data_IF_221575671697
#
_entry.id   IF_221575671697
#
_cell.length_a   1.000
_cell.length_b   1.000
_cell.length_c   1.000
_cell.angle_alpha   90.00
_cell.angle_beta   90.00
_cell.angle_gamma   90.00
#
_symmetry.space_group_name_H-M   'P 1'
#
loop_
_entity.id
_entity.type
_entity.pdbx_description
1 polymer ?
#
# COMPACT_ATOMS: atom_id res chain seq x y z
N UNK A 1 4.40 14.32 -7.38
CA UNK A 1 4.62 14.22 -6.21
C UNK A 1 5.48 14.93 -5.43
N UNK A 2 5.58 15.61 -4.45
CA UNK A 2 7.04 16.07 -3.64
C UNK A 2 8.07 14.82 -2.82
N UNK A 3 9.52 15.03 -2.96
CA UNK A 3 9.93 13.82 -2.10
C UNK A 3 9.65 13.78 -1.03
N UNK A 4 9.50 14.94 0.05
CA UNK A 4 9.09 14.80 1.43
C UNK A 4 7.72 13.93 1.43
N UNK A 5 6.85 14.30 0.61
CA UNK A 5 5.49 13.60 0.36
C UNK A 5 6.15 12.25 0.05
N UNK A 6 6.52 11.64 -0.50
CA UNK A 6 7.22 10.28 -1.12
C UNK A 6 7.77 10.04 0.14
N UNK A 7 8.62 10.28 1.01
CA UNK A 7 9.52 10.00 2.07
C UNK A 7 7.79 9.20 3.44
N UNK A 8 7.14 10.70 3.61
CA UNK A 8 6.09 10.32 4.60
C UNK A 8 5.54 9.01 3.95
N UNK A 9 4.93 8.75 2.60
CA UNK A 9 4.16 7.54 2.18
C UNK A 9 4.73 6.34 2.17
N UNK A 10 6.13 6.32 2.29
CA UNK A 10 7.03 5.67 2.29
C UNK A 10 7.39 4.74 3.97
N UNK A 11 7.19 6.12 4.97
CA UNK A 11 6.80 5.53 6.36
C UNK A 11 5.75 4.76 6.39
N UNK A 12 4.55 5.65 6.46
CA UNK A 12 2.96 5.00 6.45
C UNK A 12 2.91 3.79 5.77
N UNK A 13 3.09 3.21 4.87
CA UNK A 13 3.73 2.23 4.12
C UNK A 13 4.37 1.12 4.81
N UNK A 14 5.06 1.08 5.45
CA UNK A 14 6.26 0.24 6.21
C UNK A 14 5.45 0.39 7.91
N UNK A 15 5.13 1.59 8.30
CA UNK A 15 5.20 1.42 9.86
C UNK A 15 3.41 0.90 9.96
N UNK A 16 2.39 1.49 9.23
CA UNK A 16 1.06 1.75 9.34
C UNK A 16 0.28 0.70 8.41
N UNK A 17 0.70 0.56 6.85
CA UNK A 17 0.59 -1.01 6.58
C UNK A 17 1.34 -2.31 7.10
N UNK A 18 2.63 -1.74 7.68
CA UNK A 18 3.48 -2.96 7.78
C UNK A 18 2.97 -3.25 9.00
N UNK A 19 1.81 -3.38 9.87
CA UNK A 19 1.88 -3.56 10.75
C UNK A 19 0.60 -4.56 10.93
N UNK A 20 0.07 -4.86 9.82
CA UNK A 20 -1.06 -6.07 9.56
C UNK A 20 -0.14 -6.73 8.53
N UNK A 21 0.37 -6.07 7.10
CA UNK A 21 0.85 -6.94 6.13
C UNK A 21 2.34 -7.20 6.00
N UNK A 22 2.96 -7.08 7.53
CA UNK A 22 4.67 -7.48 7.90
C UNK A 22 5.42 -6.43 7.72
N UNK A 23 5.79 -5.95 8.24
CA UNK A 23 7.14 -5.13 8.37
C UNK A 23 8.17 -4.65 7.22
N UNK A 24 8.31 -6.35 6.13
CA UNK A 24 8.68 -6.43 5.18
C UNK A 24 7.90 -6.63 3.87
N UNK A 25 6.52 -6.48 4.27
CA UNK A 25 5.26 -6.91 3.10
C UNK A 25 5.16 -8.09 2.85
N UNK A 26 5.84 -9.00 3.53
CA UNK A 26 5.56 -10.44 2.95
C UNK A 26 4.55 -11.08 3.40
N UNK A 27 3.31 -10.73 4.31
CA UNK A 27 2.10 -10.84 4.72
C UNK A 27 2.37 -11.13 6.09
N UNK A 28 1.42 -11.25 7.08
CA UNK A 28 1.45 -11.46 8.32
C UNK A 28 -0.21 -11.58 8.80
N UNK A 29 -0.70 -10.83 9.59
CA UNK A 29 -2.44 -10.81 10.15
C UNK A 29 -2.84 -10.37 8.48
N UNK A 30 -2.59 -9.33 7.82
CA UNK A 30 -2.65 -9.12 6.73
C UNK A 30 -2.22 -10.64 5.41
N UNK A 31 -2.59 -10.28 3.95
CA UNK A 31 -1.72 -10.86 2.95
C UNK A 31 -0.46 -10.15 2.66
N UNK A 32 0.08 -10.87 1.84
CA UNK A 32 1.40 -10.32 1.34
C UNK A 32 0.97 -8.70 0.16
N UNK A 33 2.22 -7.89 -0.01
CA UNK A 33 1.55 -6.88 -0.52
C UNK A 33 2.77 -6.57 -1.49
N UNK A 34 3.85 -7.75 -1.68
CA UNK A 34 4.85 -8.02 -2.94
C UNK A 34 4.31 -7.57 -3.94
N UNK A 35 4.95 -7.56 -4.89
CA UNK A 35 4.71 -7.63 -6.54
C UNK A 35 4.12 -8.83 -7.08
N UNK A 36 4.98 -10.20 -6.46
CA UNK A 36 4.29 -11.60 -6.86
C UNK A 36 2.76 -11.95 -6.38
N UNK A 37 2.77 -11.15 -5.04
CA UNK A 37 0.95 -11.04 -4.40
C UNK A 37 -0.19 -10.47 -5.01
N UNK A 38 0.47 -9.61 -5.50
CA UNK A 38 -0.48 -8.03 -6.36
C UNK A 38 -0.31 -8.81 -8.03
N UNK A 39 0.28 -9.21 -8.57
CA UNK A 39 0.03 -9.94 -9.44
C UNK A 39 -1.06 -10.20 -10.11
N UNK A 40 -1.38 -10.00 -11.18
CA UNK A 40 -3.42 -9.85 -11.53
C UNK A 40 -3.91 -8.96 -11.25
N UNK A 41 -3.55 -8.33 -10.03
CA UNK A 41 -4.71 -7.35 -9.63
C UNK A 41 -4.44 -5.85 -10.43
N UNK A 42 -5.37 -5.19 -10.77
CA UNK A 42 -5.39 -4.39 -11.52
C UNK A 42 -5.15 -2.65 -10.68
N UNK A 43 -4.45 -1.78 -11.14
CA UNK A 43 -4.06 -0.54 -10.33
C UNK A 43 -5.52 -0.06 -9.97
N UNK A 44 -6.55 0.40 -10.78
CA UNK A 44 -8.24 0.37 -10.06
C UNK A 44 -8.41 -0.16 -8.86
N UNK A 45 -8.30 -1.84 -9.18
CA UNK A 45 -8.99 -2.66 -7.81
C UNK A 45 -8.29 -2.12 -6.67
N UNK A 46 -6.97 -2.14 -6.88
CA UNK A 46 -5.72 -2.23 -5.41
C UNK A 46 -5.83 -0.28 -4.58
N UNK A 47 -6.53 0.50 -6.12
CA UNK A 47 -6.96 1.82 -5.15
C UNK A 47 -7.92 1.68 -4.67
N UNK A 48 -9.19 0.86 -4.91
CA UNK A 48 -10.44 0.88 -4.51
C UNK A 48 -10.40 0.44 -3.10
N UNK A 49 -9.64 -0.68 -3.05
CA UNK A 49 -8.75 -1.51 -1.50
C UNK A 49 -8.61 -0.40 -0.06
N UNK A 50 -7.76 0.36 -1.16
CA UNK A 50 -6.96 1.26 -0.19
C UNK A 50 -7.86 2.75 0.32
N UNK A 51 -9.11 3.23 -0.75
CA UNK A 51 -9.39 3.96 -0.48
C UNK A 51 -10.97 3.83 0.57
N UNK A 52 -11.33 2.60 -0.05
CA UNK A 52 -12.34 2.32 0.75
C UNK A 52 -12.43 1.23 1.87
N UNK A 53 -11.32 0.70 2.07
CA UNK A 53 -10.69 -0.49 3.00
C UNK A 53 -11.54 -1.61 2.17
N UNK A 54 -11.63 -2.57 3.15
CA UNK A 54 -12.02 -4.37 2.69
C UNK A 54 -13.16 -4.25 4.04
N UNK A 55 -14.73 -4.33 3.84
CA UNK A 55 -15.39 -4.53 4.48
C UNK A 55 -15.34 -5.82 5.15
N UNK A 56 -16.00 -5.67 6.62
CA UNK A 56 -15.49 -7.17 7.21
C UNK A 56 -14.44 -7.63 7.49
N UNK A 57 -13.42 -6.73 7.08
CA UNK A 57 -11.71 -7.58 7.38
C UNK A 57 -11.29 -6.52 8.42
N UNK A 58 -10.47 -6.55 8.88
CA UNK A 58 -9.64 -5.14 9.93
C UNK A 58 -8.87 -4.38 8.73
N UNK A 59 -9.08 -4.27 7.64
CA UNK A 59 -8.52 -3.75 6.15
C UNK A 59 -9.40 -2.02 6.04
N UNK A 60 -8.76 -0.81 6.92
CA UNK A 60 -9.30 0.20 7.04
C UNK A 60 -9.54 0.81 5.69
N UNK A 61 -10.58 2.05 5.21
CA UNK A 61 -10.51 3.15 4.71
C UNK A 61 -9.39 4.09 4.98
N UNK A 62 -8.74 4.66 3.78
CA UNK A 62 -7.53 5.83 4.53
C UNK A 62 -7.83 6.75 3.39
N UNK A 63 -9.35 6.95 2.83
CA UNK A 63 -9.61 8.29 1.54
C UNK A 63 -10.05 9.59 2.68
N UNK A 64 -9.72 8.93 3.93
CA UNK A 64 -9.72 10.52 5.14
C UNK A 64 -7.82 10.65 5.48
N UNK A 65 -7.15 9.72 5.11
CA UNK A 65 -4.98 10.34 5.36
C UNK A 65 -5.05 10.39 3.97
N UNK A 66 -5.26 10.19 3.14
CA UNK A 66 -4.35 9.87 1.58
C UNK A 66 -5.15 10.31 1.04
N UNK A 67 -4.96 11.32 -0.42
CA UNK A 67 -5.22 11.57 -1.65
C UNK A 67 -5.57 10.58 -2.80
N UNK A 68 -6.23 10.99 -3.44
CA UNK A 68 -6.29 9.99 -4.80
C UNK A 68 -4.83 9.85 -5.46
N UNK A 69 -3.95 10.69 -5.46
CA UNK A 69 -3.05 11.09 -5.87
C UNK A 69 -1.41 9.64 -5.00
N UNK A 70 -1.68 9.68 -4.15
CA UNK A 70 -1.19 9.03 -2.42
C UNK A 70 -1.39 7.84 -2.96
N UNK A 71 -2.62 7.10 -3.32
CA UNK A 71 -2.84 6.49 -3.07
C UNK A 71 -2.44 5.23 -4.48
N UNK A 72 -2.42 6.10 -5.60
CA UNK A 72 -2.47 5.60 -7.19
C UNK A 72 -0.63 5.66 -7.20
N UNK A 73 0.36 6.13 -6.31
CA UNK A 73 1.41 6.23 -6.00
C UNK A 73 2.03 5.10 -5.16
N UNK A 74 0.81 4.91 -4.03
CA UNK A 74 1.65 3.33 -3.00
C UNK A 74 1.36 1.95 -3.90
N UNK A 75 0.00 2.11 -4.71
CA UNK A 75 -0.28 0.83 -5.28
C UNK A 75 1.18 1.03 -6.40
N UNK A 76 1.19 1.79 -7.33
CA UNK A 76 2.58 1.56 -8.09
C UNK A 76 3.89 1.27 -7.72
N UNK A 77 4.26 1.86 -6.76
CA UNK A 77 5.48 1.54 -5.79
C UNK A 77 5.36 0.19 -5.45
N UNK A 78 4.76 -0.52 -4.83
CA UNK A 78 3.93 -2.03 -4.35
C UNK A 78 4.12 -2.81 -5.47
N UNK A 79 3.85 -2.21 -6.45
CA UNK A 79 3.93 -2.96 -7.66
C UNK A 79 5.25 -3.88 -8.21
N UNK A 80 5.60 -2.52 -8.28
CA UNK A 80 7.36 -2.45 -8.81
C UNK A 80 7.90 -2.75 -7.57
N UNK A 81 7.67 -3.32 -6.04
CA UNK A 81 8.11 -4.06 -5.19
C UNK A 81 9.35 -2.24 -4.45
N UNK A 82 9.85 -2.83 -3.50
CA UNK A 82 10.51 -1.75 -2.38
C UNK A 82 12.05 -1.60 -2.98
N UNK A 83 12.46 -2.80 -3.57
CA UNK A 83 13.92 -3.13 -3.59
C UNK A 83 14.88 -2.45 -4.73
N UNK A 84 13.96 -1.11 -5.14
CA UNK A 84 14.78 -0.12 -6.25
C UNK A 84 15.26 1.12 -5.72
N UNK A 85 15.45 0.84 -4.23
CA UNK A 85 16.94 0.80 -3.62
C UNK A 85 18.30 0.20 -3.61
N UNK A 86 19.27 0.56 -4.30
CA UNK A 86 20.29 -0.07 -4.70
C UNK A 86 21.08 -0.98 -2.69
#
# INVERSE_FOLDING_TARGET
MPVARQSELKHLLLHDCGSCHGMTLKGGLGPALTPSALSGKSVKYLFQVINDGRPNTPMPPWKNILSDTDIVWLVNLLKKGLNDEK
#
